data_IF_459000564244
#
_entry.id   IF_459000564244
#
_cell.length_a   1.000
_cell.length_b   1.000
_cell.length_c   1.000
_cell.angle_alpha   90.00
_cell.angle_beta   90.00
_cell.angle_gamma   90.00
#
_symmetry.space_group_name_H-M   'P 1'
#
loop_
_entity.id
_entity.type
_entity.pdbx_description
1 polymer ?
#
# COMPACT_ATOMS: atom_id res chain seq x y z
N UNK A 1 -25.98 37.71 9.54
CA UNK A 1 -25.54 37.50 7.71
C UNK A 1 -24.76 36.34 7.87
N UNK A 2 -25.11 35.00 7.55
CA UNK A 2 -24.27 33.92 7.47
C UNK A 2 -23.13 33.51 6.39
N UNK A 3 -22.27 34.19 7.01
CA UNK A 3 -21.30 34.56 5.48
C UNK A 3 -20.65 33.79 4.41
N UNK A 4 -21.15 34.39 3.64
CA UNK A 4 -21.09 33.88 2.33
C UNK A 4 -19.39 32.59 1.74
N UNK A 5 -18.16 33.60 2.04
CA UNK A 5 -17.22 32.66 3.28
C UNK A 5 -16.85 31.71 3.42
N UNK A 6 -17.75 31.68 4.71
CA UNK A 6 -17.61 30.25 5.36
C UNK A 6 -18.22 28.93 4.50
N UNK A 7 -19.60 29.14 3.66
CA UNK A 7 -19.89 28.27 2.57
C UNK A 7 -19.30 28.04 1.64
N UNK A 8 -18.31 28.93 0.78
CA UNK A 8 -17.58 28.34 -0.11
C UNK A 8 -16.18 27.73 0.02
N UNK A 9 -15.93 27.72 1.61
CA UNK A 9 -14.70 27.36 1.94
C UNK A 9 -14.99 25.70 2.31
N UNK A 10 -16.45 25.88 2.91
CA UNK A 10 -16.99 24.69 3.50
C UNK A 10 -16.87 23.75 1.87
N UNK A 11 -17.41 24.05 0.84
CA UNK A 11 -17.90 23.93 -0.64
C UNK A 11 -16.26 23.17 -0.67
N UNK A 12 -15.44 23.93 -0.75
CA UNK A 12 -14.25 23.61 -0.93
C UNK A 12 -13.16 22.27 -0.85
N UNK A 13 -13.70 22.35 0.90
CA UNK A 13 -13.20 21.53 1.83
C UNK A 13 -13.93 20.08 1.24
N UNK A 14 -15.07 20.31 1.17
CA UNK A 14 -15.81 18.69 0.58
C UNK A 14 -15.38 18.12 -0.44
N UNK A 15 -15.03 18.68 -1.40
CA UNK A 15 -14.66 18.69 -2.62
C UNK A 15 -13.32 17.97 -2.68
N UNK A 16 -12.53 18.34 -1.17
CA UNK A 16 -11.10 17.54 -1.46
C UNK A 16 -11.24 16.22 -0.58
N UNK A 17 -12.22 16.38 0.22
CA UNK A 17 -12.23 15.16 0.84
C UNK A 17 -13.50 14.14 -0.30
N UNK A 18 -14.10 14.65 -0.82
CA UNK A 18 -14.56 13.56 -1.74
C UNK A 18 -13.16 12.99 -2.47
N UNK A 19 -12.83 13.86 -3.21
CA UNK A 19 -11.40 13.62 -3.97
C UNK A 19 -10.44 12.46 -3.23
N UNK A 20 -9.99 12.63 -1.83
CA UNK A 20 -9.17 11.67 -1.03
C UNK A 20 -10.13 10.55 -0.76
N UNK A 21 -11.39 10.78 -0.49
CA UNK A 21 -12.07 9.47 -0.48
C UNK A 21 -12.26 8.54 -1.50
N UNK A 22 -12.22 9.18 -3.21
CA UNK A 22 -12.50 8.57 -3.94
C UNK A 22 -10.94 8.28 -4.73
N UNK A 23 -9.85 8.80 -4.30
CA UNK A 23 -8.72 7.97 -4.65
C UNK A 23 -8.34 7.14 -3.54
N UNK A 24 -8.65 6.89 -2.39
CA UNK A 24 -8.51 5.99 -1.54
C UNK A 24 -9.27 4.59 -2.38
N UNK A 25 -10.10 4.92 -2.56
CA UNK A 25 -11.11 3.49 -3.23
C UNK A 25 -10.42 2.71 -4.23
N UNK A 26 -10.31 3.59 -5.09
CA UNK A 26 -8.85 3.40 -6.31
C UNK A 26 -7.91 3.00 -5.97
N UNK A 27 -7.43 3.15 -5.10
CA UNK A 27 -5.72 2.34 -4.67
C UNK A 27 -6.27 1.32 -3.98
N UNK A 28 -7.36 1.03 -3.12
CA UNK A 28 -7.73 -0.38 -2.28
C UNK A 28 -8.19 -1.23 -3.67
N UNK A 29 -8.57 -0.65 -5.12
CA UNK A 29 -9.02 -1.62 -5.82
C UNK A 29 -7.55 -2.09 -6.33
N UNK A 30 -6.75 -1.00 -6.74
CA UNK A 30 -5.14 -1.46 -6.90
C UNK A 30 -4.52 -2.54 -6.20
N UNK A 31 -4.38 -2.16 -4.47
CA UNK A 31 -4.18 -3.44 -4.16
C UNK A 31 -4.55 -4.67 -3.98
N UNK A 32 -6.02 -4.43 -4.09
CA UNK A 32 -6.95 -5.82 -4.20
C UNK A 32 -6.17 -6.64 -5.82
N UNK A 33 -6.29 -5.81 -7.03
CA UNK A 33 -5.78 -6.54 -7.91
C UNK A 33 -4.37 -6.88 -8.40
N UNK A 34 -3.25 -6.05 -7.62
CA UNK A 34 -2.00 -6.45 -7.12
C UNK A 34 -1.67 -7.92 -6.60
N UNK A 35 -2.41 -8.09 -5.41
CA UNK A 35 -2.41 -9.10 -4.46
C UNK A 35 -3.15 -10.50 -5.42
N UNK A 36 -4.18 -9.92 -5.97
CA UNK A 36 -4.71 -11.38 -6.64
C UNK A 36 -3.43 -11.58 -7.93
N UNK A 37 -3.01 -10.48 -8.62
CA UNK A 37 -1.61 -11.00 -9.19
C UNK A 37 -0.61 -11.70 -9.01
N UNK A 38 -0.03 -11.49 -7.39
CA UNK A 38 0.75 -12.17 -6.64
C UNK A 38 0.52 -13.45 -6.30
N UNK A 39 -0.59 -13.52 -5.88
CA UNK A 39 -0.78 -14.89 -5.12
C UNK A 39 -2.23 -15.70 -6.36
N UNK A 40 -2.30 -15.61 -7.08
CA UNK A 40 -2.96 -16.50 -8.04
C UNK A 40 -2.12 -17.54 -8.14
N UNK A 41 -1.08 -17.85 -8.39
CA UNK A 41 -0.51 -19.25 -8.18
C UNK A 41 -0.83 -19.71 -6.96
N UNK A 42 -0.46 -19.56 -5.73
CA UNK A 42 -0.66 -19.93 -4.37
C UNK A 42 -2.16 -20.42 -3.98
N UNK A 43 -3.42 -19.50 -5.17
CA UNK A 43 -4.64 -19.67 -4.81
C UNK A 43 -4.99 -20.79 -5.50
N UNK A 44 -4.60 -21.19 -6.59
CA UNK A 44 -4.79 -22.38 -7.38
C UNK A 44 -4.15 -23.22 -6.74
N UNK A 45 -2.94 -23.34 -5.85
CA UNK A 45 -2.51 -24.69 -4.78
C UNK A 45 -3.03 -24.79 -3.61
N UNK A 46 -3.55 -23.56 -2.95
CA UNK A 46 -4.67 -23.73 -1.64
C UNK A 46 -6.03 -24.34 -2.13
N UNK A 47 -6.23 -24.86 -2.63
CA UNK A 47 -7.51 -25.71 -2.76
C UNK A 47 -6.76 -26.39 -1.47
N UNK A 48 -5.71 -27.00 -0.87
CA UNK A 48 -4.91 -27.54 -0.48
C UNK A 48 -4.50 -26.40 0.94
N UNK A 49 -5.14 -26.52 1.82
CA UNK A 49 -4.88 -26.02 3.34
C UNK A 49 -4.33 -24.94 3.89
N UNK A 50 -4.01 -24.01 2.82
CA UNK A 50 -3.44 -22.72 3.25
C UNK A 50 -4.37 -21.06 3.60
N UNK A 51 -4.72 -20.67 4.64
CA UNK A 51 -5.20 -19.61 4.58
C UNK A 51 -4.48 -18.28 4.26
N UNK A 52 -4.76 -17.59 3.22
CA UNK A 52 -4.07 -16.70 2.39
C UNK A 52 -4.17 -14.79 3.23
N UNK A 53 -3.61 -14.29 3.73
CA UNK A 53 -3.53 -12.96 3.94
C UNK A 53 -3.77 -12.32 3.19
N UNK A 54 -5.47 -11.83 3.29
CA UNK A 54 -5.61 -10.73 2.16
C UNK A 54 -4.03 -9.44 1.98
N UNK A 55 -4.69 -8.38 1.19
CA UNK A 55 -3.82 -7.28 1.30
C UNK A 55 -3.90 -5.97 1.92
N UNK A 56 -3.15 -5.52 2.26
CA UNK A 56 -3.36 -4.25 3.64
C UNK A 56 -3.98 -3.17 2.93
N UNK A 57 -4.84 -2.90 3.30
CA UNK A 57 -5.90 -1.66 2.60
C UNK A 57 -5.41 -0.57 2.95
N UNK A 58 -5.64 1.05 2.45
CA UNK A 58 -5.68 1.87 3.07
C UNK A 58 -7.05 2.33 3.25
N UNK A 59 -7.54 3.00 4.98
CA UNK A 59 -8.53 3.31 5.68
C UNK A 59 -9.34 4.59 4.94
N UNK A 60 -10.91 4.37 4.56
CA UNK A 60 -11.48 5.73 4.08
C UNK A 60 -11.47 6.42 4.79
N UNK A 61 -11.34 7.91 4.86
CA UNK A 61 -11.28 9.22 5.64
C UNK A 61 -12.85 8.98 6.24
N UNK A 62 -13.43 9.22 7.15
CA UNK A 62 -15.07 8.87 7.40
C UNK A 62 -15.41 10.60 7.02
N UNK A 63 -16.35 10.20 6.37
CA UNK A 63 -17.17 11.87 5.80
C UNK A 63 -17.79 12.02 6.54
N UNK A 64 -17.59 13.32 7.38
CA UNK A 64 -18.81 13.98 8.45
C UNK A 64 -19.09 15.06 7.54
N UNK A 65 -20.41 15.52 7.70
CA UNK A 65 -21.38 16.79 6.92
C UNK A 65 -20.86 17.78 8.82
N UNK A 66 -20.54 17.20 9.46
CA UNK A 66 -20.99 18.95 10.84
C UNK A 66 -19.09 19.49 11.23
N UNK A 67 -18.71 19.66 9.93
CA UNK A 67 -17.34 20.37 10.09
C UNK A 67 -18.14 21.78 10.69
N UNK A 68 -17.62 21.71 11.96
CA UNK A 68 -17.93 23.39 12.67
C UNK A 68 -16.56 23.79 12.79
N UNK A 69 -16.31 24.69 11.54
CA UNK A 69 -15.11 25.68 11.85
C UNK A 69 -14.32 25.32 11.53
N UNK A 70 -13.35 23.74 11.97
CA UNK A 70 -12.23 23.62 11.98
C UNK A 70 -11.23 22.40 10.16
N UNK A 71 -11.22 23.55 9.26
CA UNK A 71 -10.85 23.28 8.06
C UNK A 71 -8.98 22.71 7.64
N UNK A 72 -8.85 21.26 7.61
CA UNK A 72 -7.66 21.28 7.41
C UNK A 72 -7.08 20.92 5.96
N UNK A 73 -7.46 21.56 5.43
CA UNK A 73 -6.91 22.20 3.89
C UNK A 73 -5.24 21.76 3.89
N UNK A 74 -4.55 21.35 4.75
CA UNK A 74 -2.85 21.42 4.24
C UNK A 74 -2.93 19.53 4.42
N UNK A 75 -3.51 18.87 5.54
CA UNK A 75 -3.29 17.80 5.90
C UNK A 75 -4.24 17.11 4.43
N UNK A 76 -5.63 17.15 4.00
CA UNK A 76 -6.09 16.08 3.15
C UNK A 76 -5.59 17.19 1.89
N UNK A 77 -4.82 17.88 1.62
CA UNK A 77 -3.79 18.10 0.23
C UNK A 77 -2.87 17.24 0.11
N UNK A 78 -2.48 16.88 1.21
CA UNK A 78 -0.80 16.37 1.65
C UNK A 78 -1.21 14.82 1.18
N UNK A 79 -2.61 14.50 1.87
CA UNK A 79 -3.21 12.97 1.71
C UNK A 79 -3.49 12.74 0.28
N UNK A 80 -3.67 13.55 -0.47
CA UNK A 80 -4.57 13.74 -1.71
C UNK A 80 -3.10 13.27 -2.30
N UNK A 81 -1.91 14.19 -2.18
CA UNK A 81 -0.74 14.43 -3.08
C UNK A 81 0.00 12.76 -2.93
N UNK A 82 0.11 12.09 -1.34
CA UNK A 82 0.87 10.87 -1.16
C UNK A 82 -0.49 9.75 -2.20
N UNK A 83 -1.60 10.27 -2.03
CA UNK A 83 -2.50 8.79 -2.56
C UNK A 83 -2.40 8.63 -3.89
N UNK A 84 -2.12 9.91 -4.78
CA UNK A 84 -1.73 9.83 -6.68
C UNK A 84 -0.33 9.07 -6.65
N UNK A 85 0.69 9.78 -5.83
CA UNK A 85 1.69 8.88 -6.09
C UNK A 85 1.86 7.37 -5.83
N UNK A 86 1.28 7.18 -4.56
CA UNK A 86 0.51 5.66 -4.52
C UNK A 86 0.23 5.48 -5.50
N UNK A 87 -0.75 5.69 -6.06
CA UNK A 87 -1.83 4.79 -7.21
C UNK A 87 -0.68 4.61 -8.47
N UNK A 88 0.46 5.64 -8.49
CA UNK A 88 1.45 5.40 -9.53
C UNK A 88 1.99 4.60 -9.41
N UNK A 89 2.63 4.08 -8.72
CA UNK A 89 3.67 3.22 -8.29
C UNK A 89 2.76 1.82 -7.85
N UNK A 90 1.35 1.58 -7.77
CA UNK A 90 1.04 0.72 -7.31
C UNK A 90 0.90 0.34 -9.12
N UNK A 91 0.24 0.92 -9.86
CA UNK A 91 0.04 0.74 -11.35
C UNK A 91 1.50 0.39 -11.60
N UNK A 92 2.78 0.76 -11.46
CA UNK A 92 3.87 0.12 -12.05
C UNK A 92 4.00 -1.53 -11.09
N UNK A 93 4.11 -1.49 -10.38
CA UNK A 93 4.21 -2.68 -9.75
C UNK A 93 3.31 -3.54 -10.14
N UNK A 94 1.97 -3.86 -10.58
CA UNK A 94 1.02 -4.46 -11.38
C UNK A 94 1.18 -4.46 -12.93
N UNK A 95 2.19 -3.10 -13.61
CA UNK A 95 2.52 -3.93 -15.06
C UNK A 95 3.54 -4.19 -15.01
N UNK A 96 4.56 -4.65 -13.79
CA UNK A 96 6.03 -5.61 -13.84
C UNK A 96 5.41 -6.58 -13.19
N UNK A 97 4.05 -7.07 -12.47
CA UNK A 97 4.15 -8.07 -12.05
C UNK A 97 3.67 -8.62 -13.55
N UNK A 98 2.24 -8.26 -14.25
CA UNK A 98 1.97 -8.69 -15.43
C UNK A 98 3.24 -9.12 -16.60
N UNK A 99 4.33 -8.27 -16.59
CA UNK A 99 5.51 -8.78 -17.12
C UNK A 99 6.22 -9.85 -17.25
N UNK A 100 6.29 -10.17 -15.76
CA UNK A 100 7.09 -11.32 -15.02
C UNK A 100 6.60 -12.53 -15.76
N UNK A 101 4.77 -12.42 -15.52
CA UNK A 101 4.15 -13.28 -15.47
C UNK A 101 3.72 -13.92 -17.06
N UNK A 102 4.30 -13.23 -17.75
CA UNK A 102 4.60 -13.43 -19.34
C UNK A 102 5.70 -14.67 -19.78
N UNK A 103 6.76 -13.79 -18.80
CA UNK A 103 8.10 -14.34 -19.03
C UNK A 103 8.11 -16.21 -18.28
N UNK A 104 7.52 -16.13 -17.20
CA UNK A 104 7.71 -16.98 -16.48
C UNK A 104 6.64 -18.47 -16.39
N UNK A 105 5.12 -18.23 -17.23
CA UNK A 105 4.20 -19.17 -17.62
C UNK A 105 3.82 -19.17 -16.32
N UNK A 106 3.09 -18.67 -15.56
CA UNK A 106 1.77 -18.49 -14.61
C UNK A 106 2.38 -19.86 -13.50
N UNK A 107 3.68 -21.20 -13.44
CA UNK A 107 3.58 -21.92 -12.66
C UNK A 107 4.91 -21.61 -11.83
N UNK A 108 5.39 -20.61 -11.28
CA UNK A 108 6.28 -19.78 -10.47
C UNK A 108 5.71 -18.59 -9.64
N UNK A 109 6.03 -18.41 -8.84
CA UNK A 109 6.01 -17.51 -7.79
C UNK A 109 6.88 -16.17 -8.39
N UNK A 110 5.89 -14.98 -8.30
CA UNK A 110 6.85 -13.72 -9.55
C UNK A 110 7.24 -12.99 -7.73
N UNK A 111 8.56 -12.44 -8.04
CA UNK A 111 9.50 -12.43 -7.23
C UNK A 111 10.41 -11.03 -7.28
N UNK A 112 9.89 -9.71 -6.77
CA UNK A 112 10.82 -8.67 -7.03
C UNK A 112 11.10 -8.02 -5.93
N UNK A 113 11.63 -6.52 -6.17
CA UNK A 113 11.82 -5.69 -5.29
C UNK A 113 10.52 -4.55 -5.63
N UNK A 114 9.39 -4.23 -4.88
CA UNK A 114 8.79 -3.55 -5.49
C UNK A 114 9.39 -1.94 -4.72
N UNK A 115 10.49 -1.43 -4.38
CA UNK A 115 11.21 -0.60 -4.20
C UNK A 115 12.11 -0.43 -5.81
N UNK A 116 12.75 -1.14 -5.88
CA UNK A 116 13.93 -1.33 -7.18
C UNK A 116 13.27 -2.16 -8.68
N UNK A 117 12.14 -2.64 -8.32
CA UNK A 117 11.83 -3.36 -9.72
C UNK A 117 12.85 -4.42 -10.14
N UNK A 118 13.77 -4.66 -9.04
CA UNK A 118 15.15 -5.58 -9.90
C UNK A 118 15.37 -6.44 -8.88
N UNK A 119 15.49 -6.86 -7.98
CA UNK A 119 16.34 -7.75 -7.10
C UNK A 119 14.95 -9.13 -7.14
N UNK A 120 15.51 -10.00 -6.88
CA UNK A 120 14.66 -11.43 -6.48
C UNK A 120 15.01 -11.70 -5.80
N UNK A 121 16.32 -11.89 -5.27
CA UNK A 121 16.70 -11.82 -3.39
C UNK A 121 16.72 -11.50 -2.85
N UNK A 122 17.00 -11.71 -1.45
CA UNK A 122 16.85 -11.08 0.23
C UNK A 122 15.52 -10.41 0.13
N UNK A 123 14.69 -10.81 -0.10
CA UNK A 123 13.50 -10.25 -0.23
C UNK A 123 12.36 -10.43 0.86
N UNK A 124 12.39 -9.31 1.58
CA UNK A 124 11.88 -9.12 3.09
C UNK A 124 10.66 -8.30 2.65
N UNK A 125 9.14 -9.29 3.12
CA UNK A 125 7.94 -8.98 3.34
C UNK A 125 7.56 -7.96 4.42
N UNK A 126 7.01 -6.73 4.02
CA UNK A 126 6.83 -5.83 5.52
C UNK A 126 5.21 -5.89 5.13
N UNK A 127 4.72 -5.70 6.87
CA UNK A 127 3.27 -5.38 7.02
C UNK A 127 2.61 -4.69 6.45
N UNK A 128 3.09 -4.12 5.19
CA UNK A 128 2.43 -3.00 4.91
C UNK A 128 2.14 -3.58 3.58
N UNK A 129 2.41 -5.11 3.31
CA UNK A 129 2.34 -5.67 2.24
C UNK A 129 3.23 -5.95 0.70
N UNK A 130 4.30 -4.60 0.74
CA UNK A 130 5.84 -4.25 0.65
C UNK A 130 6.52 -5.79 0.11
N UNK A 131 6.92 -6.06 -0.93
CA UNK A 131 8.53 -6.81 -0.74
C UNK A 131 9.73 -6.04 -1.07
N UNK A 132 10.58 -6.06 0.07
CA UNK A 132 12.11 -4.88 -0.12
C UNK A 132 12.74 -5.82 -0.14
N UNK A 133 14.09 -5.40 -0.60
CA UNK A 133 15.35 -6.53 -0.88
C UNK A 133 16.32 -5.86 0.44
N UNK A 134 17.56 -6.36 0.59
CA UNK A 134 18.07 -6.62 1.68
C UNK A 134 18.74 -4.89 1.68
N UNK A 135 19.17 -4.55 0.27
CA UNK A 135 19.98 -3.12 0.14
C UNK A 135 18.85 -2.18 -0.30
N UNK A 136 17.82 -2.40 -0.80
CA UNK A 136 16.57 -1.48 -0.23
C UNK A 136 16.03 -1.05 0.91
N UNK A 137 15.87 -2.22 1.85
CA UNK A 137 15.62 -1.84 3.07
C UNK A 137 16.79 -1.17 4.33
N UNK A 138 18.43 -1.49 3.83
CA UNK A 138 19.31 -0.56 4.72
C UNK A 138 19.36 0.78 4.38
N UNK A 139 18.37 1.66 3.11
CA UNK A 139 18.52 3.00 2.97
C UNK A 139 17.01 3.59 3.67
N UNK A 140 16.37 2.54 4.52
CA UNK A 140 15.09 2.92 5.40
C UNK A 140 15.17 3.25 6.82
N UNK A 141 14.60 4.56 6.91
CA UNK A 141 14.76 4.88 8.39
C UNK A 141 14.15 3.59 9.35
N UNK A 142 14.87 3.43 10.00
CA UNK A 142 14.68 2.50 11.33
C UNK A 142 14.64 3.07 12.72
N UNK A 143 13.03 2.26 13.57
CA UNK A 143 13.58 2.79 15.18
C UNK A 143 13.25 1.45 15.76
N UNK A 144 13.05 0.78 16.80
CA UNK A 144 12.90 -0.21 18.08
C UNK A 144 11.43 0.03 17.86
N UNK A 145 11.06 -1.08 17.87
CA UNK A 145 9.36 -0.68 19.09
C UNK A 145 9.83 -1.13 20.36
N UNK A 146 9.83 -0.73 21.51
CA UNK A 146 9.93 -0.60 22.65
C UNK A 146 9.00 -1.67 23.28
N UNK A 147 8.18 -2.19 22.84
CA UNK A 147 7.23 -2.96 23.16
C UNK A 147 7.48 -4.29 22.85
N UNK A 148 8.21 -4.79 21.40
CA UNK A 148 8.77 -6.36 21.10
C UNK A 148 10.00 -6.29 20.53
N UNK A 149 10.49 -5.05 20.37
CA UNK A 149 12.09 -4.82 20.22
C UNK A 149 12.10 -5.52 18.53
N UNK A 150 11.48 -5.11 17.67
CA UNK A 150 11.59 -5.53 16.75
C UNK A 150 11.62 -4.50 15.91
N UNK A 151 12.64 -4.31 14.37
CA UNK A 151 13.19 -3.30 14.20
C UNK A 151 11.40 -2.55 13.36
N UNK A 152 10.80 -1.48 13.40
CA UNK A 152 10.17 -0.85 13.03
C UNK A 152 10.60 0.18 11.61
N UNK A 153 10.46 0.03 10.55
CA UNK A 153 10.84 0.42 9.25
C UNK A 153 9.74 1.46 8.57
N UNK A 154 9.99 2.51 8.40
CA UNK A 154 8.69 3.71 7.85
C UNK A 154 9.09 2.94 5.84
N UNK A 155 7.94 2.46 5.67
CA UNK A 155 8.01 1.91 4.12
C UNK A 155 7.99 2.96 2.96
N UNK A 156 9.80 3.25 2.38
CA UNK A 156 9.63 4.07 1.53
C UNK A 156 8.39 3.96 0.51
N UNK A 157 7.56 3.35 -0.07
CA UNK A 157 6.69 3.15 -1.06
C UNK A 157 5.27 3.51 -0.66
N UNK A 158 4.77 3.64 0.77
CA UNK A 158 3.04 3.36 1.37
C UNK A 158 3.66 4.75 2.82
N UNK A 159 4.78 4.91 3.20
CA UNK A 159 5.02 5.39 4.24
C UNK A 159 4.58 5.49 5.15
N UNK A 160 3.87 4.08 5.79
CA UNK A 160 3.65 3.49 7.32
C UNK A 160 4.83 2.56 7.61
N UNK A 161 4.24 2.88 8.72
CA UNK A 161 5.37 2.28 10.21
C UNK A 161 5.16 0.65 9.56
N UNK A 162 5.60 0.02 9.14
CA UNK A 162 5.65 -1.52 8.94
C UNK A 162 6.83 -2.31 9.47
N UNK A 163 6.94 -3.89 10.00
CA UNK A 163 7.38 -4.75 10.47
C UNK A 163 7.61 -5.88 9.60
N UNK A 164 9.36 -6.10 8.92
CA UNK A 164 9.73 -7.34 8.68
C UNK A 164 8.45 -8.52 9.29
N UNK A 165 8.06 -9.35 7.92
CA UNK A 165 7.13 -10.19 8.66
C UNK A 165 8.10 -11.55 8.55
N UNK A 166 8.44 -12.30 9.50
CA UNK A 166 9.18 -13.48 9.47
C UNK A 166 7.80 -14.67 9.36
N UNK A 167 7.26 -14.63 8.23
CA UNK A 167 6.78 -16.05 7.57
C UNK A 167 7.63 -16.86 6.77
N UNK A 168 8.19 -17.99 7.88
CA UNK A 168 8.71 -19.46 7.05
C UNK A 168 8.09 -19.73 6.04
N UNK A 169 8.67 -19.11 4.09
CA UNK A 169 8.19 -19.78 3.11
C UNK A 169 9.74 -20.71 3.19
N UNK A 170 8.91 -21.72 3.77
CA UNK A 170 9.71 -23.56 3.52
C UNK A 170 9.18 -23.59 2.02
N UNK A 171 10.67 -23.52 1.62
CA UNK A 171 10.24 -23.80 0.09
C UNK A 171 9.95 -25.22 -0.02
N UNK A 172 8.98 -25.52 0.07
CA UNK A 172 8.99 -26.56 -0.75
C UNK A 172 9.62 -27.21 -1.99
N UNK A 173 10.63 -28.20 -2.07
CA UNK A 173 11.37 -28.27 -3.18
C UNK A 173 10.19 -28.39 -4.32
#
# INVERSE_FOLDING_TARGET
>A
SVDCHDRDTQRRYAGYLWLEISLTHRLNEKLKSRWLLENEHQLHQALICCRVTGPALEDAPYFSNSFAGIYNFHGVRARIQFLRQRLEKEQELIDETMQQRKAVRYRRSIRFCHMCIGSAEGLVNMSCGHRICCLCISSLSCQVDRSSQAPLYECGLCWKTACAVTRHWEQIP
#
